data_IF_217793255642
#
_entry.id   IF_217793255642
#
_cell.length_a   1.000
_cell.length_b   1.000
_cell.length_c   1.000
_cell.angle_alpha   90.00
_cell.angle_beta   90.00
_cell.angle_gamma   90.00
#
_symmetry.space_group_name_H-M   'P 1'
#
loop_
_entity.id
_entity.type
_entity.pdbx_description
1 polymer ?
#
# COMPACT_ATOMS: atom_id res chain seq x y z
N UNK A 1 -2.47 1.32 -3.26
CA UNK A 1 -3.08 0.23 -3.47
C UNK A 1 -2.56 -1.19 -3.02
N UNK A 2 -2.71 -2.34 -2.37
CA UNK A 2 -2.03 -3.25 -1.64
C UNK A 2 -3.06 -4.70 -1.41
N UNK A 3 -2.44 -5.81 -1.35
CA UNK A 3 -3.13 -7.59 -1.68
C UNK A 3 -2.21 -8.35 -0.84
N UNK A 4 -3.21 -9.54 -0.27
CA UNK A 4 -2.21 -10.10 -0.27
C UNK A 4 -2.34 -11.51 -1.04
N UNK A 5 -1.12 -12.27 -1.38
CA UNK A 5 -1.37 -13.35 -1.92
C UNK A 5 -1.54 -14.72 -0.99
N UNK A 6 -2.66 -15.73 -1.41
CA UNK A 6 -2.90 -16.49 -0.78
C UNK A 6 -3.08 -18.00 -0.75
N UNK A 7 -2.02 -18.20 -2.65
CA UNK A 7 -1.88 -19.28 -3.08
C UNK A 7 -0.28 -19.05 -2.63
N UNK A 8 0.83 -19.92 -3.17
CA UNK A 8 2.16 -20.49 -3.18
C UNK A 8 3.01 -19.09 -4.14
N UNK A 9 1.73 -18.65 -5.47
CA UNK A 9 2.25 -17.96 -6.24
C UNK A 9 0.91 -17.05 -6.73
N UNK A 10 0.83 -15.69 -7.34
CA UNK A 10 -0.21 -15.02 -8.24
C UNK A 10 0.77 -14.15 -8.50
N UNK A 11 0.38 -13.58 -10.16
CA UNK A 11 0.38 -13.08 -10.87
C UNK A 11 -0.66 -12.02 -11.03
N UNK A 12 -0.08 -10.25 -10.87
CA UNK A 12 -1.10 -9.12 -11.15
C UNK A 12 -0.75 -8.46 -11.83
N UNK A 13 -1.70 -8.52 -12.78
CA UNK A 13 -1.27 -7.36 -13.99
C UNK A 13 -2.22 -6.18 -14.10
N UNK A 14 -1.84 -4.64 -14.30
CA UNK A 14 -2.53 -3.82 -14.07
C UNK A 14 -1.83 -2.90 -15.29
N UNK A 15 -3.56 -2.45 -15.94
CA UNK A 15 -3.68 -1.08 -16.96
C UNK A 15 -3.38 0.27 -15.64
N UNK A 16 -2.70 0.78 -16.41
CA UNK A 16 -2.58 2.25 -15.75
C UNK A 16 -2.05 3.54 -16.45
N UNK A 17 -2.52 4.57 -16.17
CA UNK A 17 -2.75 5.72 -17.15
C UNK A 17 -1.77 6.38 -17.35
N UNK A 18 -0.80 5.98 -16.65
CA UNK A 18 0.79 7.01 -16.72
C UNK A 18 1.84 6.11 -16.30
N UNK A 19 3.12 6.50 -16.88
CA UNK A 19 4.29 5.59 -16.40
C UNK A 19 4.52 5.75 -14.99
N UNK A 20 5.37 4.98 -14.45
CA UNK A 20 5.77 5.04 -12.95
C UNK A 20 7.12 6.21 -13.02
N UNK A 21 7.12 6.98 -12.02
CA UNK A 21 7.31 8.06 -11.16
C UNK A 21 7.74 7.69 -9.66
N UNK A 22 8.69 7.41 -9.33
CA UNK A 22 9.18 7.18 -7.93
C UNK A 22 9.16 8.32 -6.84
N UNK A 23 9.10 9.12 -7.51
CA UNK A 23 9.22 10.87 -6.60
C UNK A 23 7.77 10.82 -6.26
N UNK A 24 6.79 10.42 -7.27
CA UNK A 24 5.32 10.58 -6.57
C UNK A 24 4.57 9.18 -5.99
N UNK A 25 5.50 8.41 -5.92
CA UNK A 25 5.01 7.51 -4.73
C UNK A 25 5.14 7.60 -3.64
N UNK A 26 3.64 7.05 -3.33
CA UNK A 26 3.53 6.96 -1.70
C UNK A 26 2.47 5.91 -1.05
N UNK A 27 2.33 5.83 0.48
CA UNK A 27 1.78 4.47 0.67
C UNK A 27 1.41 4.77 2.16
N UNK A 28 1.16 3.88 2.50
CA UNK A 28 0.39 3.98 4.33
C UNK A 28 0.76 2.06 4.24
N UNK A 29 1.51 2.12 5.40
CA UNK A 29 1.64 0.97 6.28
C UNK A 29 0.65 0.05 6.14
N UNK A 30 0.77 -1.45 5.78
CA UNK A 30 0.09 -2.36 5.57
C UNK A 30 -0.71 -2.70 7.33
N UNK A 31 -0.40 -2.50 7.98
CA UNK A 31 -0.70 -3.11 9.22
C UNK A 31 -1.04 -2.09 10.18
N UNK A 32 -1.47 -0.71 9.47
CA UNK A 32 -2.23 0.54 9.67
C UNK A 32 -3.50 0.27 10.71
N UNK A 33 -3.53 0.27 12.15
CA UNK A 33 -4.47 -0.16 12.86
C UNK A 33 -5.76 1.13 12.57
N UNK A 34 -5.43 2.04 12.84
CA UNK A 34 -6.47 3.10 11.87
C UNK A 34 -7.31 2.56 10.77
N UNK A 35 -6.97 2.01 9.77
CA UNK A 35 -7.48 1.34 8.60
C UNK A 35 -8.20 -0.16 8.76
N UNK A 36 -7.26 -0.82 10.12
CA UNK A 36 -7.67 -2.15 10.45
C UNK A 36 -8.15 -3.15 9.34
N UNK A 37 -7.39 -3.35 8.46
CA UNK A 37 -7.49 -4.72 7.37
C UNK A 37 -6.94 -6.05 8.24
N UNK A 38 -8.21 -7.00 8.20
CA UNK A 38 -7.88 -8.08 8.73
C UNK A 38 -6.77 -9.11 7.54
N UNK A 39 -5.56 -8.87 7.75
CA UNK A 39 -4.88 -9.60 6.76
C UNK A 39 -5.48 -11.21 6.95
N UNK A 40 -5.10 -11.84 6.07
CA UNK A 40 -5.37 -13.89 6.28
C UNK A 40 -3.71 -13.98 6.44
N UNK A 41 -3.25 -12.98 6.92
CA UNK A 41 -1.31 -13.65 7.07
C UNK A 41 -0.91 -13.22 8.37
N UNK A 42 -0.34 -14.11 8.88
CA UNK A 42 0.40 -13.89 10.12
C UNK A 42 1.98 -13.47 10.01
N UNK A 43 2.76 -13.94 9.30
CA UNK A 43 4.00 -13.71 8.97
C UNK A 43 3.85 -12.80 7.45
N UNK A 44 3.59 -12.03 6.90
CA UNK A 44 3.90 -12.03 5.91
C UNK A 44 5.44 -11.79 5.22
N UNK A 45 5.48 -11.48 4.25
CA UNK A 45 6.96 -10.93 3.33
C UNK A 45 6.87 -9.43 2.98
N UNK A 46 7.47 -8.40 3.39
CA UNK A 46 7.03 -6.84 3.09
C UNK A 46 8.69 -6.92 2.41
N UNK A 47 8.48 -6.06 1.66
CA UNK A 47 9.58 -5.34 1.59
C UNK A 47 9.97 -4.13 2.40
N UNK A 48 11.17 -4.25 2.06
CA UNK A 48 11.55 -2.75 2.94
C UNK A 48 10.93 -1.41 2.76
N UNK A 49 10.89 -1.38 1.87
CA UNK A 49 10.18 -0.22 1.66
C UNK A 49 8.41 -0.16 1.96
N UNK A 50 8.07 -1.19 2.09
CA UNK A 50 6.61 -1.12 2.48
C UNK A 50 6.61 -1.39 4.03
N UNK A 51 7.64 -1.98 4.48
CA UNK A 51 7.36 -1.77 6.41
C UNK A 51 7.97 -0.57 6.37
N UNK A 52 8.63 0.34 5.82
CA UNK A 52 9.19 1.82 6.37
C UNK A 52 7.89 2.82 5.98
N UNK A 53 6.87 2.51 5.44
CA UNK A 53 5.29 3.43 5.08
C UNK A 53 4.92 3.77 6.57
N UNK A 54 4.39 5.02 6.63
CA UNK A 54 3.65 5.71 7.98
C UNK A 54 2.61 5.32 7.76
N UNK A 55 1.74 5.31 9.41
CA UNK A 55 0.58 5.18 9.43
C UNK A 55 0.10 6.35 8.59
N UNK A 56 -1.36 6.25 8.27
CA UNK A 56 -2.51 6.90 7.70
C UNK A 56 -2.48 8.25 8.05
N UNK A 57 -2.59 8.54 9.49
CA UNK A 57 -2.51 9.72 10.29
C UNK A 57 -1.08 10.48 10.12
N UNK A 58 -0.08 9.72 9.90
CA UNK A 58 1.03 10.56 9.11
C UNK A 58 1.52 10.98 8.21
N UNK A 59 0.83 9.50 6.92
CA UNK A 59 0.78 10.14 5.77
C UNK A 59 0.93 11.34 5.59
N UNK A 60 1.31 11.70 4.30
CA UNK A 60 1.30 12.55 3.13
C UNK A 60 -0.06 12.68 2.60
N UNK A 61 -1.11 13.80 2.67
CA UNK A 61 -2.20 13.94 2.08
C UNK A 61 -2.30 15.09 1.45
N UNK A 62 -1.61 15.02 -0.12
CA UNK A 62 -1.81 16.05 -1.35
C UNK A 62 -3.40 16.19 -1.68
N UNK A 63 -3.94 15.55 -1.65
CA UNK A 63 -5.67 15.69 -1.97
C UNK A 63 -6.32 17.04 -1.67
N UNK A 64 -6.87 17.92 -2.64
CA UNK A 64 -7.25 18.80 -2.18
C UNK A 64 -8.85 18.58 -2.48
N UNK A 65 -9.91 18.30 -1.78
CA UNK A 65 -10.94 18.46 -2.22
C UNK A 65 -11.97 19.59 -2.16
N UNK A 66 -12.31 20.17 -3.42
CA UNK A 66 -12.79 21.04 -3.56
C UNK A 66 -14.64 21.10 -3.60
N UNK A 67 -15.58 21.87 -2.88
CA UNK A 67 -16.85 21.73 -2.98
C UNK A 67 -17.15 21.97 -4.95
#
# INVERSE_FOLDING_TARGET
>A
HGFCVLSEEAEVVYKVTEEYAPEHEAGIIWNDPDIGISWPIANPIISEKDAALPCLKEAENRFIYSD
#
